data_IF_208632797567
#
_entry.id   IF_208632797567
#
_cell.length_a   1.000
_cell.length_b   1.000
_cell.length_c   1.000
_cell.angle_alpha   90.00
_cell.angle_beta   90.00
_cell.angle_gamma   90.00
#
_symmetry.space_group_name_H-M   'P 1'
#
loop_
_entity.id
_entity.type
_entity.pdbx_description
1 polymer ?
#
# COMPACT_ATOMS: atom_id res chain seq x y z
N UNK A 1 5.33 16.33 10.06
CA UNK A 1 6.16 15.36 10.12
C UNK A 1 7.31 15.95 9.84
N UNK A 2 7.29 17.19 9.15
CA UNK A 2 8.88 17.62 8.98
C UNK A 2 9.95 17.89 10.03
N UNK A 3 9.33 18.17 11.24
CA UNK A 3 10.40 18.23 12.81
C UNK A 3 10.83 16.64 12.77
N UNK A 4 9.86 15.59 12.78
CA UNK A 4 10.48 14.29 12.63
C UNK A 4 11.80 14.09 11.61
N UNK A 5 11.52 14.37 10.99
CA UNK A 5 12.09 14.49 9.16
C UNK A 5 13.58 15.23 9.72
N UNK A 6 13.15 16.17 10.09
CA UNK A 6 14.74 16.98 10.67
C UNK A 6 15.94 16.25 11.53
N UNK A 7 15.02 15.30 12.77
CA UNK A 7 15.31 14.62 13.37
C UNK A 7 16.03 12.80 13.42
N UNK A 8 15.51 13.18 11.87
CA UNK A 8 16.01 11.59 11.25
C UNK A 8 15.01 10.33 11.26
N UNK A 9 13.32 10.76 11.35
CA UNK A 9 12.68 9.64 11.56
C UNK A 9 11.53 9.97 10.29
N UNK A 10 12.08 9.20 9.11
CA UNK A 10 11.41 8.99 8.08
C UNK A 10 10.88 7.75 7.55
N UNK A 11 10.69 7.20 8.64
CA UNK A 11 9.76 5.68 8.61
C UNK A 11 11.13 4.42 7.96
N UNK A 12 12.38 4.98 8.02
CA UNK A 12 13.68 3.90 7.19
C UNK A 12 14.01 2.66 8.05
N UNK A 13 13.61 1.96 7.81
CA UNK A 13 13.67 0.43 8.02
C UNK A 13 12.56 -0.03 8.31
N UNK A 14 11.36 0.23 8.19
CA UNK A 14 10.02 0.26 8.26
C UNK A 14 9.24 -0.56 7.43
N UNK A 15 9.13 -1.46 7.10
CA UNK A 15 7.94 -2.21 6.15
C UNK A 15 6.75 -1.81 6.30
N UNK A 16 5.70 -1.19 5.38
CA UNK A 16 4.53 -0.74 4.93
C UNK A 16 4.14 -1.28 4.21
N UNK A 17 2.91 -2.17 4.52
CA UNK A 17 1.75 -2.67 3.56
C UNK A 17 0.52 -1.97 3.34
N UNK A 18 0.32 -1.43 1.54
CA UNK A 18 -0.95 -0.98 1.57
C UNK A 18 -1.85 -1.99 1.19
N UNK A 19 -2.60 -2.70 1.85
CA UNK A 19 -3.63 -3.13 0.97
C UNK A 19 -4.79 -2.31 0.50
N UNK A 20 -5.03 -2.46 -1.87
CA UNK A 20 -5.87 -1.43 -1.75
C UNK A 20 -6.04 -2.03 -3.31
N UNK A 21 -6.40 -1.24 -4.50
CA UNK A 21 -5.98 -1.12 -5.73
C UNK A 21 -4.25 -1.17 -6.16
N UNK A 22 -3.94 -1.57 -5.39
CA UNK A 22 -2.52 -1.84 -5.73
C UNK A 22 -1.21 -0.84 -6.25
N UNK A 23 -0.14 -0.18 -6.73
CA UNK A 23 0.51 0.86 -6.82
C UNK A 23 0.80 0.84 -8.46
N UNK A 24 0.74 1.69 -9.05
CA UNK A 24 1.51 1.89 -10.64
C UNK A 24 3.04 1.72 -10.58
N UNK A 25 3.33 0.88 -11.52
CA UNK A 25 5.36 0.43 -11.29
C UNK A 25 5.69 1.81 -11.67
N UNK A 26 5.30 2.71 -12.28
CA UNK A 26 5.85 3.83 -13.04
C UNK A 26 6.06 5.08 -12.26
N UNK A 27 5.25 4.93 -10.93
CA UNK A 27 4.75 6.25 -10.83
C UNK A 27 6.65 7.15 -10.15
N UNK A 28 6.59 7.79 -10.79
CA UNK A 28 7.80 8.82 -10.34
C UNK A 28 8.03 9.19 -8.95
N UNK A 29 6.94 9.43 -7.83
CA UNK A 29 6.74 9.55 -6.57
C UNK A 29 7.13 8.34 -5.52
N UNK A 30 7.47 6.91 -6.22
CA UNK A 30 7.99 6.04 -5.17
C UNK A 30 9.30 5.57 -5.36
N UNK A 31 10.35 5.94 -5.15
CA UNK A 31 11.49 4.98 -5.14
C UNK A 31 11.77 3.75 -3.82
N UNK A 32 11.13 3.50 -3.83
CA UNK A 32 11.14 2.24 -2.10
C UNK A 32 10.09 1.10 -2.24
N UNK A 33 9.07 0.98 -3.87
CA UNK A 33 7.99 -0.07 -3.90
C UNK A 33 9.11 -1.14 -3.41
N UNK A 34 9.03 -2.22 -2.51
CA UNK A 34 9.50 -3.49 -2.52
C UNK A 34 8.94 -4.58 -2.67
N UNK A 35 7.65 -4.65 -2.87
CA UNK A 35 6.81 -6.03 -3.69
C UNK A 35 5.57 -4.93 -4.26
N UNK A 36 5.34 -5.90 -5.01
CA UNK A 36 3.54 -5.73 -5.89
C UNK A 36 2.70 -7.33 -5.94
N UNK A 37 2.24 -7.28 -5.02
CA UNK A 37 1.27 -8.85 -5.46
C UNK A 37 -0.23 -8.18 -5.41
N UNK A 38 -0.65 -9.23 -6.60
CA UNK A 38 -2.11 -9.27 -6.90
C UNK A 38 -2.79 -10.36 -6.15
N UNK A 39 -3.55 -10.21 -5.57
CA UNK A 39 -4.67 -11.50 -4.86
C UNK A 39 -5.91 -11.61 -5.64
N UNK A 40 -5.99 -10.49 -6.72
CA UNK A 40 -7.12 -11.01 -7.40
C UNK A 40 -7.16 -11.75 -8.27
N UNK A 41 -8.21 -11.73 -9.55
CA UNK A 41 -8.24 -12.82 -10.37
C UNK A 41 -7.61 -11.99 -11.62
N UNK A 42 -7.48 -10.86 -11.80
CA UNK A 42 -6.71 -10.15 -12.57
C UNK A 42 -5.04 -10.02 -12.72
N UNK A 43 -5.20 -10.31 -14.12
CA UNK A 43 -3.38 -10.27 -14.83
C UNK A 43 -2.75 -9.04 -14.59
N UNK A 44 -2.60 -8.22 -13.50
CA UNK A 44 -2.04 -7.02 -13.22
C UNK A 44 -1.66 -6.63 -12.02
N UNK A 45 -1.05 -5.99 -12.38
CA UNK A 45 -0.17 -5.52 -10.66
C UNK A 45 -0.15 -3.90 -10.90
N UNK A 46 -0.53 -3.85 -11.72
CA UNK A 46 -0.86 -2.26 -11.73
C UNK A 46 -2.12 -1.64 -11.30
N UNK A 47 -2.02 -0.21 -10.29
CA UNK A 47 -3.21 0.55 -10.22
C UNK A 47 -4.27 0.90 -11.30
N UNK A 48 -4.97 0.78 -11.69
CA UNK A 48 -6.04 0.87 -12.75
C UNK A 48 -6.41 2.37 -12.16
N UNK A 49 -7.18 2.17 -11.11
CA UNK A 49 -8.11 2.98 -10.17
C UNK A 49 -7.73 4.54 -9.99
N UNK A 50 -6.11 4.18 -9.13
CA UNK A 50 -5.54 5.55 -8.66
C UNK A 50 -5.76 5.50 -7.22
N UNK A 51 -6.61 5.03 -6.76
CA UNK A 51 -6.96 4.85 -5.19
C UNK A 51 -5.37 4.50 -4.49
N UNK A 52 -5.33 2.77 -4.49
CA UNK A 52 -3.93 3.00 -4.05
C UNK A 52 -2.78 3.80 -4.34
N UNK A 53 -2.63 3.92 -5.38
CA UNK A 53 -1.54 5.06 -5.68
C UNK A 53 -1.72 6.13 -4.82
N UNK A 54 -2.94 6.34 -4.35
CA UNK A 54 -3.18 8.24 -4.21
C UNK A 54 -2.58 7.44 -2.59
N UNK A 55 -3.51 6.96 -1.34
CA UNK A 55 -3.04 6.28 -0.36
C UNK A 55 -1.86 5.91 -0.14
N UNK A 56 -0.94 4.93 -1.22
CA UNK A 56 0.25 5.10 -0.89
C UNK A 56 1.45 6.16 -1.13
N UNK A 57 0.49 7.69 -1.60
CA UNK A 57 1.12 8.54 -1.66
C UNK A 57 1.10 9.37 -0.62
N UNK A 58 0.38 9.55 0.52
CA UNK A 58 -0.13 9.62 1.54
C UNK A 58 0.90 9.45 2.61
N UNK A 59 0.87 7.98 2.50
CA UNK A 59 2.77 7.25 3.45
C UNK A 59 3.51 7.72 3.02
N UNK A 60 4.06 7.50 1.09
CA UNK A 60 5.27 7.31 1.24
C UNK A 60 6.10 8.07 0.05
N UNK A 61 5.01 9.22 -0.58
CA UNK A 61 5.66 9.95 -1.67
C UNK A 61 6.91 10.51 -1.38
N UNK A 62 8.12 10.67 -2.36
CA UNK A 62 8.68 10.83 -2.38
C UNK A 62 8.60 12.57 -3.66
N UNK A 63 7.57 12.74 -3.41
CA UNK A 63 7.74 14.74 -4.21
C UNK A 63 7.88 15.39 -3.08
N UNK A 64 8.68 16.65 -3.15
CA UNK A 64 8.78 17.66 -2.71
C UNK A 64 7.31 18.06 -2.20
N UNK A 65 6.59 18.69 -3.33
CA UNK A 65 4.93 19.76 -3.25
C UNK A 65 4.72 18.51 -2.67
N UNK A 66 4.36 17.12 -2.72
CA UNK A 66 3.23 16.52 -1.74
C UNK A 66 4.11 15.46 -1.40
N UNK A 67 4.95 15.50 -0.14
CA UNK A 67 5.67 14.44 0.33
C UNK A 67 4.95 13.97 1.35
N UNK A 68 5.10 12.28 1.55
CA UNK A 68 4.31 11.53 2.37
C UNK A 68 4.59 11.71 3.75
N UNK A 69 3.83 11.17 4.56
CA UNK A 69 4.25 11.19 6.03
C UNK A 69 5.84 10.34 6.41
N UNK A 70 5.89 9.20 5.90
CA UNK A 70 7.27 8.32 6.59
C UNK A 70 7.74 7.77 4.85
N UNK A 71 8.31 8.96 4.42
CA UNK A 71 9.28 8.68 3.14
C UNK A 71 9.88 7.70 2.63
N UNK A 72 10.74 7.27 3.62
CA UNK A 72 11.66 6.45 3.59
C UNK A 72 11.41 4.62 4.03
N UNK A 73 9.96 4.59 4.16
CA UNK A 73 9.53 3.27 4.29
C UNK A 73 9.68 2.36 3.17
N UNK A 74 10.14 1.13 3.64
CA UNK A 74 10.05 -0.36 2.68
C UNK A 74 8.56 -0.31 2.40
N UNK A 75 7.95 0.17 0.69
CA UNK A 75 6.68 0.01 0.33
C UNK A 75 6.27 -1.23 0.21
N UNK A 76 5.28 -2.10 0.34
CA UNK A 76 4.61 -3.18 0.15
C UNK A 76 3.21 -3.43 -0.32
N UNK A 77 3.05 -3.11 -1.75
CA UNK A 77 1.71 -2.76 -2.21
C UNK A 77 0.87 -3.93 -2.28
N UNK A 78 -0.57 -4.66 -1.90
CA UNK A 78 -1.38 -5.72 -1.94
C UNK A 78 -2.59 -5.03 -2.54
N UNK A 79 -2.34 -5.74 -4.12
CA UNK A 79 -3.17 -5.23 -4.69
C UNK A 79 -4.80 -6.80 -4.46
N UNK A 80 -5.67 -6.26 -3.96
CA UNK A 80 -7.24 -6.66 -3.38
C UNK A 80 -7.90 -6.16 -3.69
N UNK A 81 -8.31 -5.29 -4.86
CA UNK A 81 -9.39 -5.09 -5.25
C UNK A 81 -9.12 -4.76 -6.81
N UNK A 82 -9.91 -5.21 -7.64
CA UNK A 82 -10.15 -5.48 -9.07
C UNK A 82 -10.71 -3.90 -9.64
N UNK A 83 -10.03 -3.37 -10.91
CA UNK A 83 -10.44 -2.34 -11.69
C UNK A 83 -11.93 -2.28 -11.40
N UNK A 84 -12.72 -3.24 -11.48
CA UNK A 84 -14.44 -2.76 -11.64
C UNK A 84 -14.73 -3.03 -9.92
N UNK A 85 -13.64 -2.27 -8.96
CA UNK A 85 -14.10 -2.43 -7.70
C UNK A 85 -14.81 -3.52 -6.64
N UNK A 86 -14.16 -4.66 -7.67
CA UNK A 86 -14.74 -6.05 -7.13
C UNK A 86 -13.27 -6.36 -5.92
N UNK A 87 -14.50 -6.63 -4.86
CA UNK A 87 -13.22 -7.78 -3.36
C UNK A 87 -13.74 -8.89 -3.04
N UNK A 88 -13.03 -9.71 -2.56
CA UNK A 88 -13.26 -10.35 -1.74
C UNK A 88 -12.17 -10.60 -0.23
N UNK A 89 -13.42 -11.39 0.70
CA UNK A 89 -12.30 -11.34 1.83
C UNK A 89 -11.04 -12.44 1.95
N UNK A 90 -11.73 -13.71 0.63
CA UNK A 90 -10.71 -14.31 1.13
C UNK A 90 -9.21 -13.44 0.59
N UNK A 91 -9.26 -12.59 -0.61
CA UNK A 91 -8.25 -12.06 -0.59
C UNK A 91 -7.33 -11.77 0.19
N UNK A 92 -8.24 -10.80 1.21
CA UNK A 92 -7.53 -10.08 2.53
C UNK A 92 -6.93 -11.39 3.57
N UNK A 93 -7.72 -12.44 3.35
CA UNK A 93 -6.91 -13.33 4.37
C UNK A 93 -5.39 -13.88 3.88
N UNK A 94 -5.32 -13.83 2.52
CA UNK A 94 -4.33 -14.37 1.83
C UNK A 94 -3.25 -12.88 1.73
N UNK A 95 -3.49 -12.11 1.44
CA UNK A 95 -2.69 -11.54 1.70
C UNK A 95 -2.03 -11.00 2.73
N UNK A 96 -3.05 -10.68 3.50
CA UNK A 96 -2.38 -11.16 5.36
C UNK A 96 -1.56 -12.44 5.56
N UNK A 97 -2.05 -13.47 5.69
CA UNK A 97 -0.95 -14.38 5.80
C UNK A 97 0.97 -14.25 5.06
N UNK A 98 0.67 -13.92 4.00
CA UNK A 98 1.87 -13.29 3.14
C UNK A 98 2.35 -11.79 3.61
N UNK A 99 1.80 -10.86 4.09
CA UNK A 99 2.14 -9.79 4.83
C UNK A 99 2.89 -10.24 6.12
N UNK A 100 2.38 -11.14 7.04
CA UNK A 100 2.64 -11.62 8.10
C UNK A 100 4.01 -12.70 7.97
N UNK A 101 4.08 -13.40 6.95
CA UNK A 101 5.06 -14.42 6.37
C UNK A 101 6.39 -13.25 5.95
N UNK A 102 6.17 -12.27 5.05
CA UNK A 102 6.63 -11.31 4.75
C UNK A 102 7.44 -10.29 5.59
N UNK A 103 6.81 -10.48 6.93
CA UNK A 103 7.31 -9.58 8.30
C UNK A 103 6.89 -7.94 8.14
N UNK A 104 5.75 -7.80 7.57
CA UNK A 104 5.59 -6.56 7.16
C UNK A 104 5.17 -6.04 8.42
N UNK A 105 5.48 -4.86 8.80
CA UNK A 105 5.54 -4.31 10.39
C UNK A 105 3.99 -3.49 10.67
N UNK A 106 3.64 -2.54 9.43
CA UNK A 106 2.67 -1.66 9.48
C UNK A 106 1.75 -2.60 8.23
N UNK A 107 0.28 -2.35 8.60
CA UNK A 107 -0.32 -2.57 7.27
C UNK A 107 -1.77 -1.08 7.10
N UNK A 108 -1.88 -0.46 6.07
CA UNK A 108 -3.16 0.17 5.97
C UNK A 108 -4.02 -0.48 4.92
N UNK A 109 -5.23 0.20 5.38
CA UNK A 109 -6.54 -0.55 4.65
C UNK A 109 -7.61 0.68 5.19
N UNK A 110 -7.72 1.43 3.50
CA UNK A 110 -8.40 2.59 2.99
C UNK A 110 -9.37 2.27 2.73
N UNK A 111 -10.44 1.06 3.78
CA UNK A 111 -11.61 0.58 3.10
C UNK A 111 -12.67 0.45 4.21
N UNK A 112 -13.91 0.36 3.75
CA UNK A 112 -14.89 -0.48 4.56
C UNK A 112 -15.86 -1.50 4.11
N UNK A 113 -16.39 -2.49 4.70
CA UNK A 113 -17.73 -3.27 3.81
C UNK A 113 -19.00 -2.92 4.73
N UNK A 114 -19.98 -3.34 4.50
CA UNK A 114 -21.39 -3.77 5.25
C UNK A 114 -20.90 -5.27 6.23
N UNK A 115 -21.13 -4.52 7.55
CA UNK A 115 -20.78 -5.41 9.04
C UNK A 115 -22.21 -7.31 8.12
N UNK A 116 -21.14 -8.34 7.85
CA UNK A 116 -22.30 -9.45 8.05
C UNK A 116 -22.24 -10.14 9.01
N UNK A 117 -23.34 -9.33 10.00
CA UNK A 117 -23.37 -10.04 11.33
C UNK A 117 -23.21 -11.51 10.96
N UNK A 118 -22.04 -11.88 12.46
CA UNK A 118 -21.53 -13.26 12.25
C UNK A 118 -23.22 -13.41 13.33
#
# INVERSE_FOLDING_TARGET
AKDLWGRGFSGRGVRMGVFDTGVRADHPHFRRVKDRSNWTHENTLNDGLGHGSFVAGVVASQDPACHGFAPDVELHAFRVFTNDQVSYTSWFLDAFNYAIATEVHIVNLSIGGPDYLD
#
